data_IF_010243607214
#
_entry.id   IF_010243607214
#
_cell.length_a   1.000
_cell.length_b   1.000
_cell.length_c   1.000
_cell.angle_alpha   90.00
_cell.angle_beta   90.00
_cell.angle_gamma   90.00
#
_symmetry.space_group_name_H-M   'P 1'
#
loop_
_entity.id
_entity.type
_entity.pdbx_description
1 polymer ?
#
# COMPACT_ATOMS: atom_id res chain seq x y z
N UNK A 1 -0.55 87.70 0.39
CA UNK A 1 0.07 86.88 1.74
C UNK A 1 -1.50 85.98 2.36
N UNK A 2 -0.56 84.85 3.00
CA UNK A 2 -1.61 83.77 3.35
C UNK A 2 -2.30 82.94 2.22
N UNK A 3 -1.78 81.82 1.48
CA UNK A 3 -2.22 80.47 2.00
C UNK A 3 -3.35 79.87 2.59
N UNK A 4 -3.91 78.60 2.04
CA UNK A 4 -4.82 77.82 2.31
C UNK A 4 -4.74 76.79 1.28
N UNK A 5 -3.74 75.63 1.34
CA UNK A 5 -3.52 74.10 0.39
C UNK A 5 -4.39 73.30 1.26
N UNK A 6 -5.59 72.70 1.13
CA UNK A 6 -6.32 71.98 1.03
C UNK A 6 -6.07 70.67 0.44
N UNK A 7 -5.30 69.81 1.20
CA UNK A 7 -4.67 68.48 0.48
C UNK A 7 -5.76 67.45 0.99
N UNK A 8 -6.35 67.04 -0.12
CA UNK A 8 -6.98 65.44 -0.16
C UNK A 8 -5.88 64.46 -0.22
N UNK A 9 -6.41 63.60 0.59
CA UNK A 9 -5.49 62.46 0.86
C UNK A 9 -6.76 61.13 -0.04
N UNK A 10 -6.32 61.06 -1.06
CA UNK A 10 -6.97 59.69 -1.60
C UNK A 10 -6.22 58.58 -1.62
N UNK A 11 -6.62 57.76 0.06
CA UNK A 11 -6.20 56.35 0.53
C UNK A 11 -6.63 55.15 -0.54
N UNK A 12 -5.56 55.02 -1.25
CA UNK A 12 -5.53 53.61 -2.09
C UNK A 12 -5.10 52.65 -1.20
N UNK A 13 -6.15 51.99 -0.65
CA UNK A 13 -5.64 50.63 0.12
C UNK A 13 -5.42 49.70 -0.82
N UNK A 14 -3.86 49.67 -1.31
CA UNK A 14 -3.35 48.90 -2.33
C UNK A 14 -3.33 47.34 -1.63
N UNK A 15 -4.65 46.28 -1.85
CA UNK A 15 -4.59 44.76 -1.46
C UNK A 15 -3.61 43.98 -1.69
N UNK A 16 -2.36 43.86 -0.99
CA UNK A 16 -1.70 42.59 -1.25
C UNK A 16 -2.41 41.37 -1.12
N UNK A 17 -2.92 40.80 -2.40
CA UNK A 17 -3.13 39.55 -2.43
C UNK A 17 -2.35 38.26 -2.21
N UNK A 18 -2.18 37.82 -0.43
CA UNK A 18 -0.99 37.39 -0.29
C UNK A 18 -1.71 36.04 -0.96
N UNK A 19 -1.07 35.57 -2.32
CA UNK A 19 -0.78 34.16 -3.02
C UNK A 19 -0.31 33.10 -1.78
N UNK A 20 -0.57 32.42 -1.17
CA UNK A 20 -0.30 31.77 -0.50
C UNK A 20 0.14 30.69 -0.90
N UNK A 21 1.66 29.77 -1.17
CA UNK A 21 1.42 28.83 -2.01
C UNK A 21 0.91 27.84 -1.28
N UNK A 22 -0.07 26.72 -2.36
CA UNK A 22 -1.14 25.88 -1.78
C UNK A 22 0.31 25.57 -1.19
N UNK A 23 0.44 24.61 0.20
CA UNK A 23 1.17 23.39 0.64
C UNK A 23 0.86 22.68 0.69
N UNK A 24 1.37 21.77 -0.83
CA UNK A 24 1.10 20.11 -1.32
C UNK A 24 1.53 19.64 0.07
N UNK A 25 0.54 19.01 0.47
CA UNK A 25 0.73 18.45 1.84
C UNK A 25 1.12 16.83 1.38
N UNK A 26 2.63 16.77 1.43
CA UNK A 26 3.65 15.89 1.48
C UNK A 26 2.75 14.41 0.88
N UNK A 27 2.75 14.48 -0.40
CA UNK A 27 2.22 13.14 -0.81
C UNK A 27 3.43 11.98 -0.92
N UNK A 28 4.51 12.75 -0.35
CA UNK A 28 5.71 11.70 -0.19
C UNK A 28 5.55 11.39 1.36
N UNK A 29 4.70 10.18 1.57
CA UNK A 29 5.14 9.27 3.01
C UNK A 29 5.60 8.21 2.58
N UNK A 30 6.38 8.39 3.84
CA UNK A 30 7.28 6.86 3.81
C UNK A 30 6.04 5.90 4.03
N UNK A 31 7.05 4.58 3.96
CA UNK A 31 5.80 3.63 3.78
C UNK A 31 7.10 2.41 4.45
N UNK A 32 6.60 2.35 6.00
CA UNK A 32 7.39 1.19 6.63
C UNK A 32 7.20 -0.35 6.11
N UNK A 33 8.80 -0.96 6.27
CA UNK A 33 8.63 -2.30 5.41
C UNK A 33 9.48 -3.02 6.74
N UNK A 34 8.66 -4.22 7.28
CA UNK A 34 9.24 -5.55 7.83
C UNK A 34 9.85 -6.84 7.17
N UNK A 35 11.19 -6.98 7.87
CA UNK A 35 11.77 -8.28 6.89
C UNK A 35 12.62 -9.22 7.88
N UNK A 36 13.17 -10.18 7.53
CA UNK A 36 13.45 -10.90 8.52
C UNK A 36 12.44 -12.40 9.78
N UNK A 37 11.81 -12.09 9.20
CA UNK A 37 10.81 -13.44 9.64
C UNK A 37 9.70 -12.85 11.05
N UNK A 38 8.77 -12.41 11.33
CA UNK A 38 8.25 -11.81 12.78
C UNK A 38 8.89 -10.15 12.52
N UNK A 39 9.47 -9.70 11.50
CA UNK A 39 9.90 -7.89 11.21
C UNK A 39 10.79 -7.89 12.78
N UNK A 40 11.86 -8.71 12.36
CA UNK A 40 13.37 -8.30 12.70
C UNK A 40 14.11 -6.71 12.16
N UNK A 41 13.84 -6.97 11.13
CA UNK A 41 14.35 -5.75 9.70
C UNK A 41 13.60 -5.02 10.28
N UNK A 42 13.25 -3.00 10.36
CA UNK A 42 12.52 -2.47 9.90
C UNK A 42 13.08 -1.53 9.82
N UNK A 43 12.45 -0.89 8.27
CA UNK A 43 13.26 -0.15 7.44
C UNK A 43 11.82 0.20 6.75
N UNK A 44 12.08 1.95 5.98
CA UNK A 44 11.17 2.16 5.34
C UNK A 44 11.58 3.20 4.02
N UNK A 45 10.54 3.51 2.98
CA UNK A 45 11.06 3.58 1.72
C UNK A 45 10.15 4.69 1.22
N UNK A 46 10.10 5.82 0.96
CA UNK A 46 9.69 7.10 0.10
C UNK A 46 9.50 6.91 -1.37
N UNK A 47 8.20 6.17 -2.05
CA UNK A 47 8.07 6.18 -3.76
C UNK A 47 8.42 7.60 -4.12
N UNK A 48 9.35 7.32 -5.28
CA UNK A 48 9.44 8.37 -6.12
C UNK A 48 8.54 9.41 -6.69
N UNK A 49 8.51 10.52 -7.09
CA UNK A 49 7.38 11.42 -7.87
C UNK A 49 6.60 10.30 -8.77
N UNK A 50 7.35 9.76 -9.73
CA UNK A 50 7.21 8.85 -10.99
C UNK A 50 6.48 7.66 -10.57
N UNK A 51 6.82 6.48 -9.21
CA UNK A 51 6.18 6.14 -8.87
C UNK A 51 4.47 6.47 -7.99
N UNK A 52 4.22 7.35 -7.85
CA UNK A 52 3.54 8.20 -6.87
C UNK A 52 2.34 8.14 -8.25
N UNK A 53 3.06 8.45 -9.37
CA UNK A 53 1.97 8.90 -10.40
C UNK A 53 1.74 8.07 -11.06
N UNK A 54 2.47 6.52 -11.45
CA UNK A 54 2.18 5.48 -11.85
C UNK A 54 0.98 4.51 -10.70
N UNK A 55 1.72 4.72 -9.60
CA UNK A 55 0.14 4.70 -8.64
C UNK A 55 -0.61 5.20 -9.12
N UNK A 56 -1.19 5.77 -9.13
CA UNK A 56 -2.37 6.51 -9.38
C UNK A 56 -2.89 6.44 -10.78
N UNK A 57 -2.19 5.98 -11.55
CA UNK A 57 -2.73 5.97 -12.82
C UNK A 57 -3.10 4.24 -12.61
N UNK A 58 -2.34 3.41 -12.50
CA UNK A 58 -2.81 1.91 -12.18
C UNK A 58 -3.88 1.97 -11.34
N UNK A 59 -4.74 2.57 -10.17
CA UNK A 59 -5.69 2.41 -9.23
C UNK A 59 -6.55 3.34 -10.56
N UNK A 60 -6.32 4.38 -11.19
CA UNK A 60 -7.15 5.28 -12.06
C UNK A 60 -7.91 4.08 -12.83
N UNK A 61 -7.02 3.27 -13.69
CA UNK A 61 -7.47 2.42 -14.77
C UNK A 61 -8.92 1.42 -13.99
N UNK A 62 -8.43 1.42 -12.84
CA UNK A 62 -9.57 0.43 -12.10
C UNK A 62 -10.81 0.14 -11.75
N UNK A 63 -10.90 2.26 -11.92
CA UNK A 63 -12.01 2.84 -11.42
C UNK A 63 -13.45 2.52 -11.96
N UNK A 64 -13.63 1.19 -12.22
CA UNK A 64 -14.97 0.83 -13.33
C UNK A 64 -15.65 0.53 -12.21
N UNK A 65 -15.23 -0.49 -11.28
CA UNK A 65 -15.86 -1.57 -10.76
C UNK A 65 -15.43 -1.84 -9.49
N UNK A 66 -16.18 -2.02 -8.64
CA UNK A 66 -15.48 -3.09 -7.13
C UNK A 66 -14.65 -4.06 -7.88
N UNK A 67 -14.80 -4.99 -8.79
CA UNK A 67 -14.15 -5.58 -9.82
C UNK A 67 -12.39 -5.49 -10.59
N UNK A 68 -12.81 -4.65 -10.85
CA UNK A 68 -11.68 -3.80 -11.39
C UNK A 68 -10.57 -2.89 -10.59
N UNK A 69 -11.54 -2.14 -9.99
CA UNK A 69 -10.49 -1.72 -8.43
C UNK A 69 -9.02 -3.03 -7.87
N UNK A 70 -9.85 -4.33 -7.62
CA UNK A 70 -9.02 -5.35 -6.72
C UNK A 70 -8.43 -5.34 -7.73
N UNK A 71 -8.15 -6.17 -9.37
CA UNK A 71 -7.20 -5.96 -10.17
C UNK A 71 -6.02 -4.96 -10.19
N UNK A 72 -6.60 -3.73 -10.16
CA UNK A 72 -5.66 -2.79 -9.82
C UNK A 72 -4.99 -2.61 -8.67
N UNK A 73 -5.65 -3.14 -7.79
CA UNK A 73 -5.22 -3.20 -6.62
C UNK A 73 -3.79 -4.50 -6.60
N UNK A 74 -4.11 -5.34 -7.16
CA UNK A 74 -3.35 -6.15 -6.93
C UNK A 74 -1.67 -6.10 -7.84
N UNK A 75 -1.96 -4.64 -8.88
CA UNK A 75 -0.96 -4.29 -9.93
C UNK A 75 -0.22 -3.55 -9.17
N UNK A 76 -1.03 -2.53 -7.88
CA UNK A 76 -0.49 -1.53 -6.93
C UNK A 76 0.13 -2.29 -6.38
N UNK A 77 0.25 -3.20 -5.49
CA UNK A 77 0.75 -4.30 -4.33
C UNK A 77 2.43 -4.64 -5.16
N UNK A 78 2.14 -5.10 -6.12
CA UNK A 78 3.31 -5.69 -6.72
C UNK A 78 3.93 -4.69 -6.96
N UNK A 79 3.41 -3.73 -7.52
CA UNK A 79 4.95 -2.24 -7.61
C UNK A 79 5.22 -1.61 -6.65
N UNK A 80 4.34 -1.42 -5.67
CA UNK A 80 5.00 -1.01 -4.23
C UNK A 80 6.13 -2.29 -4.01
N UNK A 81 6.08 -3.36 -3.80
CA UNK A 81 6.94 -4.54 -3.50
C UNK A 81 7.98 -4.35 -4.34
N UNK A 82 7.94 -3.97 -5.89
CA UNK A 82 9.34 -3.53 -6.36
C UNK A 82 9.83 -2.71 -5.95
N UNK A 83 8.90 -1.38 -5.80
CA UNK A 83 9.55 -0.32 -5.47
C UNK A 83 10.48 -0.20 -4.02
N UNK A 84 10.08 -0.83 -3.09
CA UNK A 84 10.43 -1.24 -1.56
C UNK A 84 11.99 -2.05 -1.83
N UNK A 85 12.23 -3.11 -2.76
CA UNK A 85 13.24 -3.53 -2.96
C UNK A 85 14.40 -2.70 -3.68
N UNK A 86 14.19 -1.70 -4.51
CA UNK A 86 14.65 -0.90 -4.86
C UNK A 86 15.36 0.43 -4.08
N UNK A 87 14.48 1.00 -3.58
CA UNK A 87 14.75 1.67 -2.58
C UNK A 87 15.88 1.29 -1.34
N UNK A 88 15.48 0.35 -0.74
CA UNK A 88 16.29 -0.39 0.02
C UNK A 88 17.47 -1.33 -0.13
N UNK A 89 17.89 -1.92 -1.76
CA UNK A 89 18.57 -2.57 -2.04
C UNK A 89 18.88 -3.65 -1.52
N UNK A 90 17.54 -4.69 -1.43
CA UNK A 90 17.18 -5.95 -0.91
C UNK A 90 16.89 -6.61 -2.11
N UNK A 91 16.92 -8.28 -1.97
CA UNK A 91 16.51 -9.04 -3.30
C UNK A 91 15.57 -9.46 -2.64
N UNK A 92 15.02 -10.45 -4.10
CA UNK A 92 13.43 -10.70 -4.03
C UNK A 92 13.52 -11.71 -2.72
N UNK A 93 12.20 -11.70 -2.23
CA UNK A 93 12.08 -12.97 -1.51
C UNK A 93 11.85 -14.15 -2.13
N UNK A 94 12.13 -15.53 -1.30
CA UNK A 94 11.91 -16.92 -1.80
C UNK A 94 10.79 -17.21 -1.34
N UNK A 95 10.07 -17.50 -2.47
CA UNK A 95 8.53 -17.75 -2.27
C UNK A 95 8.36 -18.94 -1.35
N UNK A 96 7.44 -19.22 -0.59
CA UNK A 96 6.65 -20.24 0.63
C UNK A 96 7.60 -20.10 1.72
N UNK A 97 8.40 -19.36 2.03
CA UNK A 97 9.25 -18.74 3.71
C UNK A 97 9.99 -19.69 3.99
N UNK A 98 10.87 -20.59 3.36
CA UNK A 98 11.36 -21.65 3.88
C UNK A 98 12.51 -20.96 5.25
N UNK A 99 12.57 -21.74 6.20
CA UNK A 99 12.80 -21.43 7.95
C UNK A 99 14.22 -21.11 7.15
N UNK A 100 15.10 -21.52 6.64
CA UNK A 100 16.34 -21.54 6.22
C UNK A 100 16.80 -19.97 6.14
N UNK A 101 15.81 -19.19 5.27
CA UNK A 101 15.86 -17.72 5.54
C UNK A 101 15.39 -17.15 6.02
N UNK A 102 14.98 -17.33 7.23
CA UNK A 102 14.61 -16.62 8.63
C UNK A 102 15.69 -15.60 9.30
N UNK A 103 16.10 -14.50 9.78
CA UNK A 103 16.96 -13.84 9.95
C UNK A 103 18.06 -13.42 8.85
N UNK A 104 17.20 -13.28 7.51
CA UNK A 104 17.79 -12.33 6.50
C UNK A 104 16.95 -11.60 5.65
N UNK A 105 18.20 -10.09 5.54
CA UNK A 105 17.35 -9.01 5.48
C UNK A 105 16.56 -9.01 4.22
N UNK A 106 15.45 -8.50 4.01
CA UNK A 106 14.86 -8.74 2.91
C UNK A 106 13.96 -9.82 2.39
N UNK A 107 14.16 -11.27 3.09
CA UNK A 107 13.22 -12.03 3.05
C UNK A 107 12.22 -12.07 3.84
N UNK A 108 10.83 -12.61 3.51
CA UNK A 108 9.50 -12.15 4.00
C UNK A 108 9.07 -13.41 4.58
N UNK A 109 8.48 -13.62 5.52
CA UNK A 109 7.46 -14.69 6.13
C UNK A 109 6.07 -13.81 5.56
N UNK A 110 5.00 -15.37 6.21
CA UNK A 110 3.70 -14.73 6.12
C UNK A 110 3.54 -13.56 7.01
N UNK A 111 3.83 -13.48 8.22
CA UNK A 111 3.44 -12.38 8.86
C UNK A 111 4.41 -10.69 8.44
N UNK A 112 5.37 -10.77 7.92
CA UNK A 112 5.98 -9.73 6.87
C UNK A 112 5.05 -9.56 5.91
N UNK A 113 5.04 -10.46 5.30
CA UNK A 113 4.10 -10.39 4.13
C UNK A 113 2.79 -9.25 4.42
N UNK A 114 1.88 -9.80 5.13
CA UNK A 114 0.73 -9.23 5.76
C UNK A 114 0.88 -7.81 5.99
N UNK A 115 1.79 -7.54 7.09
CA UNK A 115 1.95 -6.56 7.50
C UNK A 115 2.34 -5.24 6.31
N UNK A 116 3.49 -5.94 5.67
CA UNK A 116 4.18 -5.29 4.33
C UNK A 116 2.78 -4.91 3.55
N UNK A 117 1.86 -5.46 2.83
CA UNK A 117 0.57 -5.36 2.40
C UNK A 117 -0.22 -4.69 3.14
N UNK A 118 -0.35 -4.55 4.26
CA UNK A 118 -1.73 -3.69 4.95
C UNK A 118 -0.88 -2.76 4.55
N UNK A 119 0.26 -1.92 5.26
CA UNK A 119 0.85 -1.03 4.98
C UNK A 119 0.78 -0.17 3.86
N UNK A 120 1.20 -0.72 2.39
CA UNK A 120 0.61 -0.69 1.32
C UNK A 120 -1.03 -0.28 1.31
N UNK A 121 -1.70 -0.88 1.13
CA UNK A 121 -3.30 -0.62 1.25
C UNK A 121 -3.66 0.73 2.40
N UNK A 122 -3.53 1.15 3.66
CA UNK A 122 -3.27 1.80 4.21
C UNK A 122 -2.72 3.23 3.36
N UNK A 123 -1.24 2.82 2.65
CA UNK A 123 -0.78 4.31 2.19
C UNK A 123 -2.05 4.91 0.42
N UNK A 124 -1.98 3.86 0.07
CA UNK A 124 -3.20 3.98 -0.76
C UNK A 124 -4.20 4.52 -0.35
N UNK A 125 -4.78 4.27 0.47
CA UNK A 125 -6.00 4.49 1.24
C UNK A 125 -5.61 6.30 1.60
N UNK A 126 -4.54 6.78 2.60
CA UNK A 126 -4.34 8.38 2.74
C UNK A 126 -4.24 8.94 1.30
N UNK A 127 -3.47 8.34 -0.19
CA UNK A 127 -3.55 8.98 -1.07
C UNK A 127 -4.52 9.30 -1.82
N UNK A 128 -5.82 8.68 -1.61
CA UNK A 128 -7.14 8.66 -2.20
C UNK A 128 -7.33 7.81 -3.27
N UNK A 129 -6.38 6.59 -3.33
CA UNK A 129 -7.02 5.93 -4.49
C UNK A 129 -7.42 4.98 -4.59
N UNK A 130 -8.00 4.45 -3.46
CA UNK A 130 -9.20 3.74 -3.21
C UNK A 130 -10.32 4.62 -3.25
N UNK A 131 -11.37 3.34 -4.66
CA UNK A 131 -12.72 4.36 -4.38
C UNK A 131 -13.78 2.96 -3.82
N UNK A 132 -13.74 1.77 -3.79
CA UNK A 132 -14.69 0.81 -3.77
C UNK A 132 -14.50 0.17 -2.18
N UNK A 133 -13.00 0.04 -2.25
CA UNK A 133 -12.42 -1.05 -1.10
C UNK A 133 -11.77 -0.07 0.23
N UNK A 134 -12.17 -0.30 1.29
CA UNK A 134 -11.19 0.20 2.50
C UNK A 134 -10.42 -0.86 3.07
N UNK A 135 -9.19 -0.94 3.33
CA UNK A 135 -8.22 -1.16 4.77
C UNK A 135 -8.68 -1.37 5.82
N UNK A 136 -8.57 -3.01 6.40
CA UNK A 136 -8.97 -3.23 7.98
C UNK A 136 -7.76 -2.92 8.42
N UNK A 137 -7.68 -2.66 10.14
CA UNK A 137 -6.79 -2.31 10.55
C UNK A 137 -6.38 -3.95 11.20
N UNK A 138 -7.55 -5.29 11.08
CA UNK A 138 -7.27 -6.39 11.79
C UNK A 138 -6.51 -7.15 10.27
N UNK A 139 -6.01 -8.16 10.37
CA UNK A 139 -5.12 -8.94 9.81
C UNK A 139 -6.40 -10.53 9.76
N UNK A 140 -6.20 -11.18 8.64
CA UNK A 140 -6.70 -12.52 8.45
C UNK A 140 -5.88 -13.53 8.75
N UNK A 141 -6.57 -14.68 9.16
CA UNK A 141 -5.48 -15.49 10.37
C UNK A 141 -6.27 -16.57 9.78
N UNK A 142 -5.84 -17.85 9.66
CA UNK A 142 -6.04 -18.96 9.46
C UNK A 142 -5.09 -20.61 9.29
N UNK A 143 -5.03 -21.30 9.86
CA UNK A 143 -4.51 -23.26 10.02
C UNK A 143 -3.95 -22.48 11.33
N UNK A 144 -3.42 -23.99 12.23
CA UNK A 144 -2.67 -23.96 13.68
C UNK A 144 -1.50 -25.30 13.15
N UNK A 145 -0.53 -25.04 13.59
CA UNK A 145 0.36 -26.37 13.58
C UNK A 145 -0.39 -27.72 14.16
N UNK A 146 -1.00 -27.63 15.27
CA UNK A 146 -1.78 -28.79 15.59
C UNK A 146 -2.69 -29.25 14.61
N UNK A 147 -3.50 -28.52 13.46
CA UNK A 147 -4.53 -28.74 12.66
C UNK A 147 -3.93 -29.19 11.31
N UNK A 148 -2.28 -29.46 11.37
CA UNK A 148 -1.70 -30.01 10.17
C UNK A 148 -1.88 -28.91 8.96
N UNK A 149 -2.45 -27.71 9.46
CA UNK A 149 -2.35 -26.45 8.01
C UNK A 149 -1.20 -25.52 9.25
N UNK A 150 -0.18 -24.90 8.15
CA UNK A 150 0.98 -23.94 8.47
C UNK A 150 0.04 -22.61 8.83
N UNK A 151 0.87 -22.12 9.90
CA UNK A 151 -0.24 -20.68 10.07
C UNK A 151 -0.16 -19.59 8.65
N UNK A 152 -1.16 -19.14 8.36
CA UNK A 152 -0.90 -18.54 7.19
C UNK A 152 -1.89 -16.43 7.43
N UNK A 153 -1.30 -16.11 7.58
CA UNK A 153 -2.09 -14.12 7.38
C UNK A 153 -2.30 -13.52 6.43
N UNK A 154 -3.27 -13.03 6.01
CA UNK A 154 -3.32 -11.90 4.90
C UNK A 154 -3.76 -10.79 5.21
N UNK A 155 -3.48 -9.52 4.60
CA UNK A 155 -3.89 -8.44 4.77
C UNK A 155 -5.93 -8.38 4.22
N UNK A 156 -6.35 -7.44 4.74
CA UNK A 156 -7.32 -7.24 4.53
C UNK A 156 -8.14 -5.90 3.83
N UNK A 157 -9.35 -6.13 3.29
CA UNK A 157 -9.96 -4.79 2.38
C UNK A 157 -11.33 -5.28 2.72
N UNK A 158 -12.39 -4.24 2.67
CA UNK A 158 -13.74 -4.30 2.55
C UNK A 158 -14.40 -3.64 1.80
N UNK A 159 -15.46 -3.84 1.00
CA UNK A 159 -16.20 -2.98 0.06
C UNK A 159 -17.05 -2.56 0.65
N UNK A 160 -17.83 -1.56 -0.06
CA UNK A 160 -19.39 -0.52 0.25
C UNK A 160 -20.39 -1.72 0.80
N UNK A 161 -20.59 -2.97 0.24
CA UNK A 161 -21.85 -3.80 1.04
C UNK A 161 -21.31 -4.54 1.98
N UNK A 162 -20.20 -4.31 2.77
CA UNK A 162 -19.59 -5.27 3.61
C UNK A 162 -18.39 -6.37 3.69
N UNK A 163 -18.57 -6.78 2.11
CA UNK A 163 -17.55 -8.30 2.03
C UNK A 163 -16.52 -7.65 1.87
N UNK A 164 -15.78 -8.58 2.95
CA UNK A 164 -14.47 -8.80 3.04
C UNK A 164 -13.60 -9.49 2.24
N UNK A 165 -11.99 -9.29 1.43
CA UNK A 165 -11.26 -9.90 0.51
C UNK A 165 -10.18 -10.01 1.54
N UNK A 166 -9.75 -11.32 1.15
CA UNK A 166 -8.36 -11.13 1.61
C UNK A 166 -6.89 -10.88 0.36
N UNK A 167 -6.02 -10.06 1.18
CA UNK A 167 -5.33 -9.20 -0.14
C UNK A 167 -3.99 -10.15 0.00
N UNK A 168 -3.39 -11.44 -0.24
CA UNK A 168 -2.40 -12.21 0.12
C UNK A 168 -1.12 -12.48 -1.23
N UNK A 169 0.12 -11.96 -0.36
CA UNK A 169 1.24 -11.86 -1.62
C UNK A 169 1.98 -13.08 -1.30
N UNK A 170 1.89 -13.92 -0.39
CA UNK A 170 2.56 -14.38 0.29
C UNK A 170 3.68 -16.30 -0.48
N UNK A 171 2.31 -16.28 -1.37
CA UNK A 171 2.89 -17.49 -1.93
C UNK A 171 3.49 -17.03 -3.69
N UNK A 172 3.61 -15.84 -3.78
CA UNK A 172 4.41 -15.39 -5.49
C UNK A 172 5.85 -15.62 -4.90
N UNK A 173 6.42 -14.47 -5.89
CA UNK A 173 7.66 -14.12 -5.71
C UNK A 173 7.29 -12.60 -5.21
N UNK A 174 7.92 -11.60 -4.51
CA UNK A 174 8.06 -10.64 -4.47
C UNK A 174 7.77 -9.67 -5.84
N UNK A 175 7.02 -8.85 -5.61
CA UNK A 175 6.53 -7.90 -7.12
C UNK A 175 5.55 -8.74 -7.86
N UNK A 176 5.09 -9.96 -7.69
CA UNK A 176 3.99 -10.67 -8.06
C UNK A 176 2.57 -10.05 -7.91
N UNK A 177 1.60 -10.20 -8.57
CA UNK A 177 0.23 -9.84 -7.67
C UNK A 177 -0.37 -10.88 -7.02
N UNK A 178 -1.05 -10.45 -5.53
CA UNK A 178 -0.93 -10.47 -4.76
C UNK A 178 -2.82 -11.78 -5.19
N UNK A 179 -2.94 -12.80 -4.32
CA UNK A 179 -4.13 -13.16 -4.22
C UNK A 179 -5.36 -12.35 -3.87
N UNK A 180 -6.29 -11.95 -4.59
CA UNK A 180 -7.36 -11.11 -4.16
C UNK A 180 -8.67 -11.78 -3.71
N UNK A 181 -9.24 -12.21 -3.01
CA UNK A 181 -10.25 -13.10 -3.57
C UNK A 181 -11.28 -13.01 -1.94
N UNK A 182 -12.81 -13.60 -1.57
CA UNK A 182 -13.69 -13.36 -0.46
C UNK A 182 -12.49 -13.90 0.50
N UNK A 183 -12.28 -13.42 1.58
CA UNK A 183 -12.18 -13.64 2.62
C UNK A 183 -12.44 -15.26 3.51
N UNK A 184 -13.87 -15.24 3.25
CA UNK A 184 -14.67 -16.44 3.56
C UNK A 184 -14.01 -17.97 2.86
N UNK A 185 -13.76 -17.52 1.39
CA UNK A 185 -13.14 -18.73 0.41
C UNK A 185 -11.67 -18.57 1.04
N UNK A 186 -10.91 -17.61 1.66
CA UNK A 186 -9.83 -17.62 1.36
C UNK A 186 -9.60 -18.66 3.10
N UNK A 187 -9.95 -18.32 4.13
CA UNK A 187 -10.37 -19.08 5.43
C UNK A 187 -10.24 -20.88 5.07
N UNK A 188 -11.06 -21.38 4.17
CA UNK A 188 -10.98 -22.28 4.11
C UNK A 188 -9.82 -23.33 2.83
N UNK A 189 -9.22 -22.04 1.92
CA UNK A 189 -8.45 -22.79 1.12
C UNK A 189 -7.56 -23.20 1.35
N UNK A 190 -6.40 -24.13 1.02
CA UNK A 190 -5.82 -24.61 0.80
C UNK A 190 -3.92 -24.25 -0.14
N UNK A 191 -3.13 -24.68 0.04
CA UNK A 191 -1.89 -24.60 -0.75
C UNK A 191 -1.95 -25.20 -2.17
N UNK A 192 -2.81 -26.33 -2.36
CA UNK A 192 -3.04 -26.68 -3.69
C UNK A 192 -4.07 -25.97 -3.98
N UNK A 193 -5.17 -25.70 -3.59
CA UNK A 193 -6.33 -24.36 -3.80
C UNK A 193 -5.61 -23.04 -5.18
N UNK A 194 -4.36 -22.80 -4.41
CA UNK A 194 -3.86 -21.91 -5.75
C UNK A 194 -2.09 -22.49 -5.59
N UNK A 195 -1.19 -22.92 -6.65
CA UNK A 195 -0.43 -23.56 -6.90
C UNK A 195 0.67 -22.42 -6.98
N UNK A 196 1.74 -22.53 -6.56
CA UNK A 196 2.71 -21.26 -6.64
C UNK A 196 3.34 -21.64 -8.44
N UNK A 197 2.74 -20.66 -8.80
CA UNK A 197 3.28 -20.13 -10.38
C UNK A 197 4.99 -19.27 -10.70
N UNK A 198 5.78 -20.62 -11.05
CA UNK A 198 7.35 -20.02 -11.06
C UNK A 198 7.42 -19.06 -12.04
N UNK A 199 6.19 -18.68 -12.87
CA UNK A 199 6.45 -18.16 -14.38
C UNK A 199 5.79 -16.54 -14.58
N UNK A 200 4.99 -16.62 -13.33
CA UNK A 200 4.13 -15.23 -12.92
C UNK A 200 5.11 -14.59 -12.83
#
# INVERSE_FOLDING_TARGET
>A
MSSALSILLLGLLAGCSITHPSSDRSSSSSVPICSGYGCVFKESFTPSARERARLKDVMAAGSSSPKAERRALGRAIAMMERSARRHLGFAADAPLSAQKHANVRGQMDCFDESDNTQTYLFWLKRQGFLRYHKPLRRVGQRGFLLDGRYPHKTALVRSSDGTVWAVDSWRGRDGQPPEIMRFTRWKTSDSSDFPYDPSA
#
